data_IF_747075916064
#
_entry.id   IF_747075916064
#
_cell.length_a   1.000
_cell.length_b   1.000
_cell.length_c   1.000
_cell.angle_alpha   90.00
_cell.angle_beta   90.00
_cell.angle_gamma   90.00
#
_symmetry.space_group_name_H-M   'P 1'
#
loop_
_entity.id
_entity.type
_entity.pdbx_description
1 polymer ?
#
# COMPACT_ATOMS: atom_id res chain seq x y z
N UNK A 1 -2.02 -6.26 -0.48
CA UNK A 1 -1.02 -5.20 -0.61
C UNK A 1 -1.77 -3.30 -0.87
N UNK A 2 -1.78 -2.49 0.04
CA UNK A 2 -1.71 -1.08 -0.29
C UNK A 2 -1.26 -0.89 -1.53
N UNK A 3 -2.22 0.39 -2.23
CA UNK A 3 -1.71 0.60 -3.57
C UNK A 3 -0.29 1.84 -3.06
N UNK A 4 -0.26 2.41 -2.02
CA UNK A 4 1.37 2.79 -1.67
C UNK A 4 2.33 1.59 -1.50
N UNK A 5 1.96 0.43 -1.02
CA UNK A 5 3.09 -0.13 -0.89
C UNK A 5 3.34 -0.86 -2.16
N UNK A 6 2.38 -0.76 -3.23
CA UNK A 6 2.91 -1.52 -4.19
C UNK A 6 4.01 -0.02 -5.56
N UNK A 7 3.50 1.11 -5.14
CA UNK A 7 4.52 1.65 -5.57
C UNK A 7 6.13 1.87 -4.58
N UNK A 8 5.86 1.65 -3.61
CA UNK A 8 7.36 1.14 -2.49
C UNK A 8 8.17 0.17 -3.15
N UNK A 9 7.27 -1.07 -3.41
CA UNK A 9 8.24 -1.92 -4.18
C UNK A 9 8.39 -1.49 -5.38
N UNK A 10 7.88 -0.74 -6.22
CA UNK A 10 8.09 -0.47 -7.63
C UNK A 10 9.41 0.32 -7.52
N UNK A 11 9.42 1.34 -7.20
CA UNK A 11 10.40 1.95 -6.59
C UNK A 11 12.14 1.39 -5.98
N UNK A 12 11.72 0.46 -5.28
CA UNK A 12 12.97 -0.37 -4.80
C UNK A 12 13.66 -0.92 -5.41
N UNK A 13 12.56 -1.64 -5.98
CA UNK A 13 13.08 -2.70 -7.58
C UNK A 13 13.94 -1.86 -8.27
N UNK A 14 13.14 -0.28 -8.72
CA UNK A 14 13.83 0.36 -10.43
C UNK A 14 15.21 1.05 -9.52
N UNK A 15 14.87 1.56 -8.36
CA UNK A 15 16.58 1.95 -7.85
C UNK A 15 17.66 1.08 -7.96
N UNK A 16 17.60 -0.20 -6.70
CA UNK A 16 18.18 -1.52 -7.17
C UNK A 16 18.88 -1.78 -8.72
N UNK A 17 17.99 -1.49 -9.49
CA UNK A 17 18.51 -1.95 -11.26
C UNK A 17 19.17 -1.00 -11.45
N UNK A 18 18.74 0.31 -11.57
CA UNK A 18 19.40 1.93 -12.10
C UNK A 18 20.81 1.92 -11.41
N UNK A 19 20.75 1.54 -9.62
CA UNK A 19 22.17 1.24 -9.18
C UNK A 19 23.40 0.64 -9.70
N UNK A 20 22.59 -0.91 -9.86
CA UNK A 20 23.94 -1.86 -10.55
C UNK A 20 24.12 -1.35 -11.85
N UNK A 21 22.77 -0.68 -12.54
CA UNK A 21 23.31 -0.59 -13.95
C UNK A 21 24.31 0.70 -14.37
N UNK A 22 24.09 1.41 -13.55
CA UNK A 22 25.62 2.82 -13.51
C UNK A 22 26.47 2.20 -12.66
N UNK A 23 26.33 1.18 -11.74
CA UNK A 23 27.78 1.24 -11.27
C UNK A 23 28.68 -0.26 -12.43
N UNK A 24 27.90 -0.77 -12.92
CA UNK A 24 28.53 -1.58 -14.19
C UNK A 24 29.46 -0.56 -15.25
N UNK A 25 29.00 0.17 -15.21
CA UNK A 25 29.62 0.96 -16.38
C UNK A 25 30.95 1.68 -15.58
N UNK A 26 32.78 1.24 -16.19
CA UNK A 26 33.77 1.44 -16.14
C UNK A 26 33.82 3.15 -16.23
N UNK A 27 34.06 4.13 -15.23
CA UNK A 27 34.09 5.07 -15.24
C UNK A 27 35.85 6.07 -15.01
N UNK A 28 36.14 6.31 -15.66
CA UNK A 28 37.42 6.80 -15.02
C UNK A 28 37.94 8.40 -15.05
N UNK A 29 37.27 9.01 -14.03
CA UNK A 29 37.22 10.15 -13.65
C UNK A 29 37.71 10.33 -12.36
N UNK A 30 39.15 11.47 -12.26
CA UNK A 30 39.96 11.99 -11.61
C UNK A 30 39.11 12.32 -10.43
N UNK A 31 38.52 13.36 -10.71
CA UNK A 31 37.67 14.90 -10.43
C UNK A 31 36.33 13.68 -9.57
N UNK A 32 35.83 13.08 -9.51
CA UNK A 32 34.64 12.21 -8.70
C UNK A 32 35.70 11.19 -7.86
N UNK A 33 36.52 10.71 -8.46
CA UNK A 33 37.44 10.49 -7.00
C UNK A 33 38.32 11.50 -5.93
N UNK A 34 38.72 12.33 -6.61
CA UNK A 34 38.86 13.49 -5.42
C UNK A 34 37.60 13.88 -4.43
N UNK A 35 36.72 14.26 -5.23
CA UNK A 35 35.47 14.64 -4.54
C UNK A 35 35.07 14.05 -3.25
N UNK A 36 35.24 11.83 -3.81
CA UNK A 36 34.94 11.05 -2.94
C UNK A 36 35.61 11.19 -1.59
N UNK A 37 37.22 11.35 -2.42
CA UNK A 37 38.03 11.30 -1.04
C UNK A 37 38.18 12.75 -0.41
N UNK A 38 38.01 13.60 -0.74
CA UNK A 38 37.54 14.88 -0.33
C UNK A 38 36.48 15.01 0.90
N UNK A 39 35.62 14.22 0.83
CA UNK A 39 34.25 14.03 1.47
C UNK A 39 34.92 13.16 2.80
N UNK A 40 35.51 12.01 2.18
CA UNK A 40 35.47 10.95 2.89
C UNK A 40 36.99 11.21 4.49
N UNK A 41 37.61 11.84 3.62
CA UNK A 41 38.74 12.71 4.47
C UNK A 41 37.88 13.95 5.61
N UNK A 42 36.81 14.14 5.71
CA UNK A 42 36.79 15.18 6.11
C UNK A 42 35.74 14.66 7.27
N UNK A 43 35.34 13.52 7.17
CA UNK A 43 34.46 13.13 8.37
C UNK A 43 34.86 11.93 9.24
N UNK A 44 36.17 11.40 8.55
CA UNK A 44 37.11 9.88 8.58
C UNK A 44 37.66 10.06 10.33
N UNK A 45 38.14 11.37 10.49
CA UNK A 45 38.22 11.61 11.71
C UNK A 45 37.62 12.40 13.18
N UNK A 46 36.12 12.56 12.53
CA UNK A 46 34.95 13.06 13.65
C UNK A 46 34.47 12.12 14.51
N UNK A 47 34.30 12.45 15.73
CA UNK A 47 33.20 11.38 16.42
C UNK A 47 32.34 10.95 15.84
N UNK A 48 31.94 9.24 16.32
CA UNK A 48 30.91 8.53 15.78
C UNK A 48 29.72 9.28 15.80
N UNK A 49 29.03 10.15 16.53
CA UNK A 49 28.03 10.98 15.94
C UNK A 49 27.88 11.78 15.33
N UNK A 50 28.59 12.64 14.89
CA UNK A 50 29.23 13.93 14.37
C UNK A 50 29.07 12.86 12.52
N UNK A 51 29.89 11.80 12.42
CA UNK A 51 29.70 11.40 11.42
C UNK A 51 28.22 10.83 11.03
N UNK A 52 27.69 10.10 12.07
CA UNK A 52 26.32 9.72 11.64
C UNK A 52 25.57 10.64 11.26
N UNK A 53 25.40 12.10 12.18
CA UNK A 53 24.92 13.35 11.43
C UNK A 53 25.03 13.85 9.98
N UNK A 54 26.47 13.84 9.72
CA UNK A 54 26.96 13.94 7.95
C UNK A 54 26.00 13.39 7.32
N UNK A 55 25.99 11.95 7.11
CA UNK A 55 25.74 10.75 6.72
C UNK A 55 23.79 11.11 6.56
N UNK A 56 23.41 11.39 7.78
CA UNK A 56 22.36 11.34 7.94
C UNK A 56 21.67 13.05 7.25
N UNK A 57 22.48 13.82 7.30
CA UNK A 57 22.20 15.31 6.56
C UNK A 57 22.04 15.09 5.17
N UNK A 58 23.28 14.73 4.18
CA UNK A 58 23.27 13.99 3.20
C UNK A 58 21.96 13.08 2.63
N UNK A 59 21.66 12.39 3.43
CA UNK A 59 20.40 11.28 3.02
C UNK A 59 19.27 12.05 3.13
N UNK A 60 18.91 12.51 3.92
CA UNK A 60 17.68 13.65 4.18
C UNK A 60 17.71 14.18 3.33
N UNK A 61 18.41 15.18 3.28
CA UNK A 61 17.88 16.22 1.98
C UNK A 61 18.05 15.87 0.54
N UNK A 62 18.53 14.13 0.37
CA UNK A 62 18.29 13.50 -1.22
C UNK A 62 16.87 13.31 -0.85
N UNK A 63 16.42 12.42 -0.30
CA UNK A 63 15.40 11.68 -0.04
C UNK A 63 13.71 12.86 0.38
N UNK A 64 14.21 14.11 0.70
CA UNK A 64 13.47 14.98 1.09
C UNK A 64 13.02 15.48 -0.89
N UNK A 65 14.04 15.95 -1.54
CA UNK A 65 14.18 16.10 -3.00
C UNK A 65 12.94 15.00 -3.65
N UNK A 66 13.45 13.40 -3.47
CA UNK A 66 12.74 12.42 -3.54
C UNK A 66 11.06 12.59 -3.75
N UNK A 67 10.88 13.13 -2.34
CA UNK A 67 9.33 12.85 -1.85
C UNK A 67 8.82 13.98 -2.98
N UNK A 68 9.31 15.15 -3.48
CA UNK A 68 8.57 16.05 -4.20
C UNK A 68 7.85 15.62 -5.33
N UNK A 69 6.34 15.65 -5.57
CA UNK A 69 5.14 15.11 -6.78
C UNK A 69 6.22 15.18 -7.76
N UNK A 70 5.90 14.35 -8.72
CA UNK A 70 6.30 14.04 -10.28
C UNK A 70 7.93 14.65 -10.45
N UNK A 71 8.57 15.32 -9.62
CA UNK A 71 10.40 15.55 -9.96
C UNK A 71 10.71 14.57 -8.99
N UNK A 72 10.28 14.31 -8.34
CA UNK A 72 11.08 12.95 -7.36
C UNK A 72 11.20 11.84 -7.80
N UNK A 73 10.68 11.78 -9.10
CA UNK A 73 10.77 10.11 -9.91
C UNK A 73 12.56 10.44 -10.65
N UNK A 74 12.32 11.84 -11.22
CA UNK A 74 13.86 12.20 -11.73
C UNK A 74 14.66 12.23 -11.09
N UNK A 75 14.63 13.11 -9.75
CA UNK A 75 15.77 13.14 -8.72
C UNK A 75 16.03 11.76 -8.34
N UNK A 76 15.43 10.90 -8.26
CA UNK A 76 16.06 9.53 -7.64
C UNK A 76 16.41 9.21 -8.81
N UNK A 77 16.19 8.95 -9.62
CA UNK A 77 16.80 8.25 -10.87
C UNK A 77 18.35 8.90 -10.95
N UNK A 78 18.30 10.16 -10.93
CA UNK A 78 19.49 11.28 -11.27
C UNK A 78 20.47 10.66 -9.42
N UNK A 79 19.68 11.03 -8.42
CA UNK A 79 21.16 10.97 -7.28
C UNK A 79 21.48 9.05 -7.47
N UNK A 80 20.63 8.57 -8.10
CA UNK A 80 21.08 6.76 -7.85
C UNK A 80 22.19 6.82 -9.06
N UNK A 81 21.62 7.14 -9.97
CA UNK A 81 22.72 7.19 -11.13
C UNK A 81 24.16 7.95 -10.71
N UNK A 82 23.97 8.88 -9.86
CA UNK A 82 25.27 9.82 -9.65
C UNK A 82 25.99 9.06 -8.36
N UNK A 83 25.50 8.38 -7.45
CA UNK A 83 25.73 7.45 -6.67
C UNK A 83 26.86 6.54 -7.19
N UNK A 84 25.66 5.24 -8.07
CA UNK A 84 26.51 3.96 -8.74
C UNK A 84 27.73 4.85 -9.76
N UNK A 85 27.87 6.08 -10.43
CA UNK A 85 29.05 6.90 -10.83
C UNK A 85 30.37 6.97 -10.52
N UNK A 86 29.72 7.69 -8.70
CA UNK A 86 30.44 7.71 -7.73
C UNK A 86 31.28 6.63 -7.52
N UNK A 87 30.89 5.29 -7.37
CA UNK A 87 30.72 4.47 -7.17
C UNK A 87 31.92 3.51 -7.56
N UNK A 88 31.90 3.62 -8.90
CA UNK A 88 32.63 2.90 -10.48
C UNK A 88 33.76 3.68 -10.55
N UNK A 89 33.56 5.09 -10.13
CA UNK A 89 34.93 5.77 -10.49
C UNK A 89 36.26 5.28 -9.13
N UNK A 90 35.77 5.47 -7.91
CA UNK A 90 36.61 5.27 -6.88
C UNK A 90 36.95 3.40 -7.61
N UNK A 91 36.05 2.37 -7.65
CA UNK A 91 36.43 1.91 -7.69
C UNK A 91 37.12 1.11 -8.83
N UNK A 92 37.41 1.85 -9.69
CA UNK A 92 37.56 1.58 -11.28
C UNK A 92 39.15 2.11 -10.89
N UNK A 93 39.39 3.55 -10.15
CA UNK A 93 40.89 3.43 -9.78
C UNK A 93 41.51 2.63 -8.96
N UNK A 94 41.22 1.91 -8.46
CA UNK A 94 41.53 1.25 -7.39
C UNK A 94 41.75 -0.15 -8.27
N UNK A 95 41.38 -1.16 -9.49
CA UNK A 95 41.28 -2.16 -10.50
C UNK A 95 40.19 -3.08 -9.77
N UNK A 96 39.31 -2.16 -8.93
CA UNK A 96 38.07 -3.35 -8.43
C UNK A 96 36.81 -2.53 -9.66
N UNK A 97 36.29 -3.96 -10.32
CA UNK A 97 34.70 -3.48 -11.15
C UNK A 97 33.66 -3.29 -10.32
N UNK A 98 33.17 -1.57 -10.66
CA UNK A 98 32.10 -1.38 -9.76
C UNK A 98 31.03 -2.21 -9.84
N UNK A 99 30.76 -2.86 -10.26
CA UNK A 99 29.50 -3.66 -10.12
C UNK A 99 30.02 -4.97 -8.95
N UNK A 100 30.67 -5.39 -8.84
CA UNK A 100 31.60 -6.24 -8.02
C UNK A 100 30.99 -5.55 -6.16
N UNK A 101 31.79 -4.12 -6.47
CA UNK A 101 31.44 -3.24 -5.51
C UNK A 101 30.28 -3.29 -4.99
N UNK A 102 29.36 -2.74 -5.91
CA UNK A 102 27.54 -2.31 -5.80
C UNK A 102 26.89 -3.73 -5.68
N UNK A 103 27.56 -4.60 -5.37
CA UNK A 103 26.73 -5.71 -5.15
C UNK A 103 27.10 -6.39 -3.46
N UNK A 104 28.23 -5.94 -2.95
CA UNK A 104 29.22 -6.00 -2.37
C UNK A 104 28.37 -5.39 -0.83
N UNK A 105 28.16 -3.97 -1.57
CA UNK A 105 27.53 -2.58 -0.61
C UNK A 105 25.87 -3.20 -0.67
N UNK A 106 25.52 -3.90 -1.39
CA UNK A 106 23.87 -3.84 -1.01
C UNK A 106 23.79 -5.48 0.11
N UNK A 107 24.96 -6.09 0.01
CA UNK A 107 24.67 -6.94 1.44
C UNK A 107 25.20 -6.20 2.78
N UNK A 108 25.73 -5.00 2.86
CA UNK A 108 25.94 -4.61 3.53
C UNK A 108 24.42 -4.07 4.90
N UNK A 109 24.47 -4.30 5.78
CA UNK A 109 23.07 -3.79 6.84
C UNK A 109 22.57 -2.34 6.51
N UNK A 110 23.56 -1.36 6.47
CA UNK A 110 23.28 0.39 6.19
C UNK A 110 22.18 0.18 5.05
N UNK A 111 22.46 -0.50 4.13
CA UNK A 111 22.16 -0.21 2.43
C UNK A 111 20.75 -0.86 2.63
N UNK A 112 20.07 -1.96 3.23
CA UNK A 112 19.25 -2.41 3.52
C UNK A 112 17.94 -1.83 4.35
N UNK A 113 18.60 -0.50 5.25
CA UNK A 113 17.54 0.22 5.92
C UNK A 113 17.64 1.54 5.00
N UNK A 114 18.84 1.75 4.41
CA UNK A 114 19.07 3.27 3.75
C UNK A 114 17.71 3.28 2.29
N UNK A 115 18.28 1.88 1.35
CA UNK A 115 17.47 2.20 0.22
C UNK A 115 16.36 1.90 -0.14
N UNK A 116 15.43 1.90 0.91
CA UNK A 116 13.43 1.76 1.24
C UNK A 116 13.49 3.29 1.35
N UNK A 117 14.14 3.71 2.05
CA UNK A 117 13.85 5.05 2.63
C UNK A 117 13.49 6.53 1.52
N UNK A 118 14.62 6.33 0.50
CA UNK A 118 14.40 6.86 -1.14
C UNK A 118 13.36 6.21 -2.08
N UNK A 119 13.08 4.61 -1.91
CA UNK A 119 11.68 4.47 -2.53
C UNK A 119 10.22 4.92 -1.57
N UNK A 120 10.25 5.10 -0.70
CA UNK A 120 9.48 5.45 0.15
C UNK A 120 9.00 6.96 -0.15
N UNK A 121 10.43 7.13 -0.16
CA UNK A 121 10.53 9.04 -0.50
C UNK A 121 9.19 9.36 -1.29
N UNK A 122 9.67 8.64 -2.72
CA UNK A 122 9.35 8.48 -3.90
C UNK A 122 8.08 8.19 -3.92
N UNK A 123 7.79 7.37 -3.37
CA UNK A 123 6.32 6.44 -3.58
C UNK A 123 5.30 7.61 -2.81
N UNK A 124 5.57 8.02 -1.49
CA UNK A 124 4.51 9.25 -0.95
C UNK A 124 4.58 9.89 -1.84
N UNK A 125 5.48 11.10 -2.46
CA UNK A 125 5.16 12.38 -2.87
C UNK A 125 4.18 11.33 -4.41
N UNK A 126 4.70 10.50 -5.24
CA UNK A 126 3.51 9.88 -6.35
C UNK A 126 2.51 9.37 -5.75
N UNK A 127 2.18 9.11 -4.60
CA UNK A 127 0.91 9.02 -4.16
C UNK A 127 0.40 9.73 -4.21
N UNK A 128 0.60 11.16 -3.54
CA UNK A 128 -0.10 12.45 -3.29
C UNK A 128 -0.71 12.75 -4.09
N UNK A 129 0.33 12.59 -5.82
CA UNK A 129 -0.05 13.13 -7.20
C UNK A 129 -1.39 12.17 -7.75
N UNK A 130 -1.46 10.93 -7.59
CA UNK A 130 -2.45 9.84 -8.04
C UNK A 130 -3.64 9.87 -7.53
N UNK A 131 -3.26 9.95 -5.84
CA UNK A 131 -4.38 9.94 -4.90
C UNK A 131 -4.46 11.10 -4.02
N UNK A 132 -4.97 12.39 -5.02
CA UNK A 132 -4.64 13.65 -4.26
C UNK A 132 -5.70 13.55 -3.22
N UNK A 133 -7.03 13.19 -3.03
CA UNK A 133 -7.82 12.84 -2.01
C UNK A 133 -7.66 12.06 -0.52
N UNK A 134 -6.30 11.39 -1.06
CA UNK A 134 -6.07 10.22 0.42
C UNK A 134 -4.33 11.00 0.48
N UNK A 135 -4.45 12.34 0.54
CA UNK A 135 -2.53 12.97 0.46
C UNK A 135 -1.87 12.56 1.71
N UNK A 136 -2.90 12.64 2.93
CA UNK A 136 -2.50 11.77 4.41
C UNK A 136 -2.25 11.16 4.38
N UNK A 137 -1.92 9.90 3.70
CA UNK A 137 -1.28 8.70 3.24
C UNK A 137 -0.24 9.10 3.41
N UNK A 138 0.28 9.76 2.29
CA UNK A 138 1.59 9.93 1.26
C UNK A 138 2.34 10.58 2.94
N UNK A 139 1.75 11.77 3.41
CA UNK A 139 2.79 12.68 4.40
C UNK A 139 2.55 11.58 5.60
N UNK A 140 1.97 10.94 6.17
CA UNK A 140 2.49 9.94 7.43
C UNK A 140 3.37 8.89 7.21
N UNK A 141 3.36 8.48 5.84
CA UNK A 141 4.05 7.48 5.66
C UNK A 141 5.62 8.01 5.07
N UNK A 142 5.63 9.51 5.09
CA UNK A 142 6.89 10.22 4.64
C UNK A 142 7.64 10.52 6.04
N UNK A 143 6.82 10.55 7.47
CA UNK A 143 7.92 10.28 8.91
C UNK A 143 8.73 9.06 8.94
N UNK A 144 8.57 8.07 8.33
CA UNK A 144 9.06 6.75 8.39
C UNK A 144 10.79 7.29 7.94
N UNK A 145 10.66 8.14 7.07
CA UNK A 145 11.98 8.76 5.64
C UNK A 145 12.82 8.58 7.10
N UNK A 146 12.69 10.16 7.91
CA UNK A 146 13.68 10.52 8.71
C UNK A 146 14.15 9.43 9.54
N UNK A 147 13.68 8.61 10.19
CA UNK A 147 13.73 7.68 10.82
C UNK A 147 14.61 6.77 10.91
N UNK A 148 14.27 6.18 9.75
CA UNK A 148 14.83 4.96 8.81
C UNK A 148 16.33 5.77 8.21
N UNK A 149 16.49 6.70 7.84
CA UNK A 149 17.62 6.97 7.03
C UNK A 149 18.60 7.34 8.48
N UNK A 150 18.04 7.98 9.38
CA UNK A 150 18.54 8.27 10.39
C UNK A 150 19.52 6.81 11.42
N UNK A 151 18.45 5.47 11.24
CA UNK A 151 18.82 4.47 12.19
C UNK A 151 20.59 3.91 10.60
N UNK A 152 19.80 4.15 9.35
CA UNK A 152 21.05 3.77 8.42
C UNK A 152 22.33 4.29 8.81
N UNK A 153 22.19 5.72 8.98
CA UNK A 153 23.49 6.47 9.05
C UNK A 153 24.29 5.79 10.35
N UNK A 154 23.62 5.92 11.27
CA UNK A 154 24.04 5.05 12.65
C UNK A 154 24.85 4.17 12.39
N UNK A 155 24.02 3.00 11.68
CA UNK A 155 24.52 1.72 11.06
C UNK A 155 25.80 1.78 10.60
N UNK A 156 25.54 2.57 9.33
CA UNK A 156 27.07 2.96 8.32
C UNK A 156 28.17 3.91 9.04
N UNK A 157 28.17 4.62 10.11
CA UNK A 157 28.88 5.40 10.69
C UNK A 157 29.69 4.16 12.01
N UNK A 158 28.81 3.58 11.91
CA UNK A 158 29.60 2.24 13.00
C UNK A 158 30.87 1.68 12.20
N UNK A 159 31.09 1.46 10.48
CA UNK A 159 31.56 0.69 9.96
C UNK A 159 32.92 1.55 10.25
N UNK A 160 33.27 2.24 10.73
CA UNK A 160 34.28 3.39 10.73
C UNK A 160 35.39 2.55 12.28
N UNK A 161 34.52 1.94 13.07
CA UNK A 161 34.79 1.30 14.11
C UNK A 161 34.88 -0.01 13.90
N UNK A 162 34.50 -0.55 12.90
CA UNK A 162 34.28 -2.27 13.56
C UNK A 162 35.22 -3.24 12.43
N UNK A 163 36.14 -3.83 12.76
CA UNK A 163 36.73 -4.66 11.66
C UNK A 163 36.02 -5.66 10.83
N UNK A 164 34.83 -5.89 11.47
CA UNK A 164 33.82 -6.68 10.23
C UNK A 164 32.43 -6.15 10.30
N UNK A 165 31.91 -5.41 8.83
CA UNK A 165 30.84 -4.61 8.68
C UNK A 165 29.91 -5.79 8.93
N UNK A 166 29.44 -7.34 8.59
CA UNK A 166 28.57 -7.60 8.84
C UNK A 166 28.24 -7.75 9.88
N UNK A 167 29.04 -7.82 11.14
CA UNK A 167 28.26 -8.04 12.73
C UNK A 167 27.15 -6.86 13.18
N UNK A 168 27.34 -6.02 12.26
CA UNK A 168 26.12 -5.08 12.31
C UNK A 168 24.80 -5.16 11.99
N UNK A 169 24.90 -6.32 11.28
CA UNK A 169 23.59 -7.09 10.98
C UNK A 169 22.86 -7.70 12.20
N UNK A 170 23.15 -7.79 13.49
CA UNK A 170 22.96 -8.18 14.41
C UNK A 170 22.37 -6.87 15.00
N UNK A 171 22.29 -5.74 15.13
CA UNK A 171 21.38 -4.56 15.75
C UNK A 171 20.73 -4.23 14.50
N UNK A 172 21.13 -4.47 12.76
CA UNK A 172 20.17 -4.06 11.50
C UNK A 172 19.12 -5.13 11.82
N UNK A 173 18.93 -6.22 11.81
CA UNK A 173 17.50 -7.03 11.80
C UNK A 173 16.73 -6.55 12.50
N UNK A 174 16.98 -6.50 13.66
CA UNK A 174 15.62 -5.78 14.81
C UNK A 174 15.51 -4.35 14.59
N UNK A 175 16.10 -3.70 13.83
CA UNK A 175 15.60 -2.60 13.51
C UNK A 175 14.67 -2.52 12.24
N UNK A 176 15.15 -3.42 11.21
CA UNK A 176 14.30 -3.49 9.94
C UNK A 176 12.58 -4.02 10.42
N UNK A 177 12.67 -5.00 11.24
CA UNK A 177 11.23 -5.19 11.64
C UNK A 177 10.85 -4.63 12.54
N UNK A 178 11.14 -3.88 13.41
CA UNK A 178 10.93 -2.39 13.88
C UNK A 178 10.34 -1.25 13.53
N UNK A 179 10.81 -1.25 12.29
CA UNK A 179 10.71 -0.21 10.98
C UNK A 179 9.34 -1.25 10.48
N UNK A 180 9.28 -2.35 9.84
CA UNK A 180 8.59 -2.36 9.36
C UNK A 180 6.88 -2.59 10.53
N UNK A 181 7.11 -2.74 11.59
CA UNK A 181 5.91 -2.71 12.16
C UNK A 181 5.47 -1.32 12.41
N UNK A 182 6.61 -0.29 12.52
CA UNK A 182 6.23 0.92 12.70
C UNK A 182 5.39 1.73 10.84
N UNK A 183 6.12 1.14 10.20
CA UNK A 183 5.02 1.00 9.10
C UNK A 183 3.46 0.45 8.78
N UNK A 184 3.60 -0.68 9.55
CA UNK A 184 2.06 -1.09 9.72
C UNK A 184 1.20 -0.11 10.89
N UNK A 185 1.87 0.24 11.65
CA UNK A 185 1.12 1.19 12.45
C UNK A 185 0.71 2.68 11.94
N UNK A 186 1.75 3.17 10.95
CA UNK A 186 1.26 4.56 10.61
C UNK A 186 0.23 4.19 9.14
N UNK A 187 0.52 2.80 8.53
CA UNK A 187 -0.77 2.84 7.75
C UNK A 187 -2.23 2.53 8.24
N UNK A 188 -1.96 1.60 9.38
CA UNK A 188 -3.46 1.58 10.34
C UNK A 188 -3.92 3.29 10.77
N UNK A 189 -3.17 3.47 11.16
CA UNK A 189 -3.78 5.34 11.19
C UNK A 189 -3.83 6.10 10.10
N UNK A 190 -3.56 5.71 8.84
CA UNK A 190 -3.80 6.59 7.51
C UNK A 190 -4.92 5.97 7.40
N UNK A 191 -5.42 4.66 7.63
CA UNK A 191 -6.33 4.30 7.26
C UNK A 191 -7.94 4.39 7.62
N UNK A 192 -7.60 5.02 8.90
CA UNK A 192 -8.62 5.44 10.15
C UNK A 192 -8.92 7.15 9.48
N UNK A 193 -8.09 8.13 9.13
CA UNK A 193 -7.91 9.46 8.43
C UNK A 193 -8.75 9.29 6.85
N UNK A 194 -8.26 8.07 6.05
CA UNK A 194 -9.13 7.97 4.52
C UNK A 194 -10.24 7.82 4.90
N UNK A 195 -10.78 6.69 5.64
CA UNK A 195 -11.91 6.49 6.18
C UNK A 195 -13.31 7.31 6.03
N UNK A 196 -12.44 8.43 6.66
CA UNK A 196 -13.17 9.68 7.63
C UNK A 196 -13.47 10.70 6.32
N UNK A 197 -12.12 11.02 5.83
CA UNK A 197 -12.67 11.99 4.53
C UNK A 197 -13.02 11.35 3.28
N UNK A 198 -13.02 10.63 2.91
CA UNK A 198 -14.45 9.68 2.21
C UNK A 198 -15.80 9.72 2.86
N UNK A 199 -16.03 9.44 3.92
CA UNK A 199 -17.05 9.77 4.48
C UNK A 199 -17.74 11.06 5.17
N UNK A 200 -16.52 12.00 5.17
CA UNK A 200 -17.59 13.26 5.25
C UNK A 200 -18.81 13.76 4.46
N UNK A 201 -19.51 12.86 4.52
CA UNK A 201 -21.08 12.87 4.30
C UNK A 201 -21.41 14.21 5.32
N UNK A 202 -21.92 15.08 4.78
CA UNK A 202 -22.86 15.79 5.41
C UNK A 202 -23.37 15.20 6.69
N UNK A 203 -24.15 15.27 7.14
CA UNK A 203 -25.07 14.61 8.36
C UNK A 203 -26.35 14.43 7.25
N UNK A 204 -26.70 13.24 6.66
CA UNK A 204 -27.94 13.16 6.21
C UNK A 204 -28.79 13.02 6.96
N UNK A 205 -29.87 13.97 6.37
CA UNK A 205 -31.13 14.66 6.75
C UNK A 205 -32.03 13.28 6.29
N UNK A 206 -32.80 13.41 7.17
CA UNK A 206 -33.73 12.21 7.35
C UNK A 206 -34.26 12.22 5.74
N UNK A 207 -34.37 13.02 5.02
CA UNK A 207 -34.98 12.66 4.02
C UNK A 207 -33.68 11.84 2.89
N UNK A 208 -32.66 11.91 3.06
CA UNK A 208 -31.60 11.48 2.35
C UNK A 208 -31.78 9.91 2.85
N UNK A 209 -32.05 9.55 3.65
CA UNK A 209 -31.98 8.23 4.19
C UNK A 209 -33.21 7.30 3.12
N UNK A 210 -34.02 7.85 2.94
CA UNK A 210 -35.03 7.26 1.71
C UNK A 210 -35.30 7.41 0.06
N UNK A 211 -33.95 8.13 0.02
CA UNK A 211 -33.49 8.00 -1.53
C UNK A 211 -32.32 6.76 -1.70
N UNK A 212 -31.65 6.75 -0.67
CA UNK A 212 -30.46 5.89 -0.76
C UNK A 212 -30.81 4.40 -0.86
N UNK A 213 -31.48 3.80 0.21
CA UNK A 213 -32.09 2.28 0.24
C UNK A 213 -33.16 2.23 -0.93
N UNK A 214 -33.60 2.87 -1.77
CA UNK A 214 -34.47 2.88 -2.81
C UNK A 214 -33.62 2.61 -3.75
N UNK A 215 -32.67 3.80 -3.88
CA UNK A 215 -31.51 3.45 -5.27
C UNK A 215 -30.71 2.27 -5.11
N UNK A 216 -30.14 1.71 -4.04
CA UNK A 216 -29.93 0.31 -3.98
C UNK A 216 -30.97 -0.90 -4.32
N UNK A 217 -32.09 -0.44 -3.36
CA UNK A 217 -33.31 -1.83 -4.37
C UNK A 217 -33.61 -1.94 -5.90
N UNK A 218 -33.31 -0.68 -6.14
CA UNK A 218 -33.59 -0.76 -7.98
C UNK A 218 -32.20 -1.34 -8.56
N UNK A 219 -31.18 -0.72 -8.24
CA UNK A 219 -30.21 -1.37 -8.87
C UNK A 219 -29.77 -3.38 -8.38
N UNK A 220 -30.61 -3.84 -7.42
CA UNK A 220 -30.24 -4.50 -7.16
C UNK A 220 -31.46 -5.64 -8.23
N UNK A 221 -32.91 -4.65 -8.40
CA UNK A 221 -33.75 -5.01 -9.57
C UNK A 221 -33.21 -5.29 -10.99
N UNK A 222 -32.22 -3.90 -11.48
CA UNK A 222 -31.50 -4.04 -12.33
C UNK A 222 -30.16 -5.36 -12.91
N UNK A 223 -29.64 -5.33 -11.91
CA UNK A 223 -28.56 -6.66 -11.83
C UNK A 223 -29.00 -7.61 -11.97
N UNK A 224 -30.01 -8.16 -11.43
CA UNK A 224 -30.58 -9.51 -11.39
C UNK A 224 -31.13 -9.40 -13.21
N UNK A 225 -32.04 -8.61 -13.51
CA UNK A 225 -32.56 -9.07 -14.73
C UNK A 225 -31.12 -9.04 -15.87
N UNK A 226 -30.16 -8.46 -15.78
CA UNK A 226 -29.01 -7.96 -16.44
C UNK A 226 -28.39 -9.69 -16.53
N UNK A 227 -28.55 -10.05 -15.54
CA UNK A 227 -27.73 -11.45 -15.33
C UNK A 227 -28.80 -12.61 -15.57
N UNK A 228 -29.79 -12.48 -15.61
CA UNK A 228 -30.76 -13.79 -16.67
C UNK A 228 -30.46 -13.07 -17.82
N UNK A 229 -30.40 -12.10 -18.19
CA UNK A 229 -29.96 -11.57 -19.72
C UNK A 229 -28.41 -12.65 -20.69
N UNK A 230 -27.47 -12.75 -19.48
CA UNK A 230 -26.51 -12.99 -19.32
C UNK A 230 -26.56 -14.54 -19.07
N UNK A 231 -27.54 -14.80 -18.38
CA UNK A 231 -27.85 -16.65 -18.13
C UNK A 231 -28.39 -17.08 -19.62
N UNK A 232 -29.07 -16.18 -20.29
CA UNK A 232 -29.73 -16.73 -21.55
C UNK A 232 -29.19 -16.45 -22.89
N UNK A 233 -27.98 -15.88 -22.76
CA UNK A 233 -26.90 -16.03 -23.48
C UNK A 233 -25.68 -16.93 -23.58
N UNK A 234 -26.04 -17.95 -22.05
CA UNK A 234 -24.87 -18.48 -22.03
C UNK A 234 -23.82 -18.24 -21.33
N UNK A 235 -23.32 -17.18 -21.06
CA UNK A 235 -22.57 -16.73 -20.18
C UNK A 235 -23.01 -16.63 -18.93
N UNK A 236 -22.45 -18.08 -18.46
CA UNK A 236 -22.69 -18.03 -16.84
C UNK A 236 -21.66 -17.20 -16.23
N UNK A 237 -20.63 -16.78 -16.34
CA UNK A 237 -19.54 -16.49 -15.63
C UNK A 237 -20.68 -14.31 -15.01
N UNK A 238 -20.41 -13.95 -16.43
CA UNK A 238 -21.37 -12.92 -16.32
C UNK A 238 -22.29 -12.96 -16.08
N UNK A 239 -23.13 -13.53 -15.91
CA UNK A 239 -24.61 -14.29 -14.48
C UNK A 239 -24.27 -14.14 -13.96
N UNK A 240 -23.70 -14.97 -13.46
CA UNK A 240 -23.20 -15.19 -11.60
C UNK A 240 -22.83 -14.05 -11.28
N UNK A 241 -21.70 -13.10 -12.04
CA UNK A 241 -21.26 -12.22 -11.42
C UNK A 241 -22.28 -11.35 -11.05
N UNK A 242 -23.16 -10.64 -12.13
CA UNK A 242 -24.11 -9.95 -11.66
C UNK A 242 -25.02 -10.35 -10.55
N UNK A 243 -25.44 -11.62 -10.46
CA UNK A 243 -26.65 -12.05 -9.56
C UNK A 243 -25.95 -11.35 -8.11
N UNK A 244 -24.58 -11.63 -7.90
CA UNK A 244 -23.72 -11.40 -6.89
C UNK A 244 -23.64 -9.76 -6.39
N UNK A 245 -23.74 -9.18 -7.35
CA UNK A 245 -23.22 -7.77 -7.47
C UNK A 245 -25.04 -7.37 -6.77
N UNK A 246 -25.60 -7.80 -7.15
CA UNK A 246 -27.52 -7.77 -6.78
C UNK A 246 -27.71 -8.22 -5.58
N UNK A 247 -27.07 -9.25 -4.81
CA UNK A 247 -27.53 -9.69 -3.50
C UNK A 247 -26.65 -8.35 -3.02
N UNK A 248 -25.41 -8.28 -3.28
CA UNK A 248 -24.90 -6.85 -2.34
C UNK A 248 -25.76 -5.74 -2.48
N UNK A 249 -26.43 -5.49 -3.37
CA UNK A 249 -27.28 -3.93 -3.64
C UNK A 249 -28.44 -4.36 -2.33
N UNK A 250 -29.09 -5.54 -2.61
CA UNK A 250 -29.94 -5.65 -2.12
C UNK A 250 -29.76 -6.10 -0.01
N UNK A 251 -28.36 -6.26 0.00
CA UNK A 251 -28.11 -6.24 1.89
C UNK A 251 -27.61 -4.81 2.16
N UNK A 252 -27.58 -4.23 1.18
CA UNK A 252 -26.77 -2.43 1.39
C UNK A 252 -28.41 -2.15 1.42
N UNK A 253 -29.90 -1.93 0.70
CA UNK A 253 -30.64 -1.35 0.72
C UNK A 253 -31.69 -1.60 1.92
N UNK A 254 -30.69 -3.13 2.74
CA UNK A 254 -31.86 -3.73 4.16
C UNK A 254 -30.98 -2.52 5.17
N UNK A 255 -29.72 -2.42 4.95
CA UNK A 255 -28.62 -2.17 5.74
C UNK A 255 -29.04 -0.42 6.18
N UNK A 256 -28.90 0.46 5.10
CA UNK A 256 -29.47 1.80 4.78
C UNK A 256 -30.95 1.54 5.70
N UNK A 257 -31.89 0.74 5.62
CA UNK A 257 -33.21 0.53 6.19
C UNK A 257 -33.25 0.58 7.58
N UNK A 258 -32.21 -0.88 7.87
CA UNK A 258 -31.94 -0.71 9.50
C UNK A 258 -31.11 0.00 10.36
N UNK A 259 -30.56 1.15 9.19
CA UNK A 259 -29.84 2.15 9.98
C UNK A 259 -28.42 1.56 10.45
N UNK A 260 -27.91 0.65 9.81
CA UNK A 260 -26.59 -0.03 9.97
C UNK A 260 -25.72 0.11 8.81
N UNK A 261 -24.87 1.55 9.56
CA UNK A 261 -23.52 1.64 8.80
C UNK A 261 -22.69 0.43 7.83
N UNK A 262 -22.54 0.56 6.58
CA UNK A 262 -21.51 -0.28 6.19
C UNK A 262 -20.67 0.48 4.81
N UNK A 263 -19.30 0.22 5.38
CA UNK A 263 -18.47 0.93 4.31
C UNK A 263 -17.67 -0.38 2.95
N UNK A 264 -17.47 -1.60 4.13
CA UNK A 264 -16.50 -2.44 3.71
C UNK A 264 -16.93 -3.60 3.22
N UNK A 265 -16.52 -5.10 3.01
CA UNK A 265 -17.12 -6.50 2.70
C UNK A 265 -17.60 -6.80 4.33
N UNK A 266 -16.67 -6.18 5.33
CA UNK A 266 -16.65 -7.16 6.70
C UNK A 266 -17.60 -6.62 6.94
N UNK A 267 -18.32 -4.91 6.80
CA UNK A 267 -19.59 -5.02 7.09
C UNK A 267 -20.89 -5.14 6.77
N UNK A 268 -20.96 -5.31 5.76
CA UNK A 268 -22.21 -6.34 4.88
C UNK A 268 -22.41 -7.64 5.49
N UNK A 269 -20.96 -8.55 5.63
CA UNK A 269 -20.84 -9.37 6.41
C UNK A 269 -21.62 -9.21 7.98
N UNK A 270 -21.52 -8.61 8.62
CA UNK A 270 -22.26 -8.39 9.53
C UNK A 270 -23.43 -8.02 9.66
N UNK A 271 -24.12 -7.27 8.46
CA UNK A 271 -25.36 -7.02 8.80
C UNK A 271 -26.29 -8.66 8.06
N UNK A 272 -25.38 -9.76 7.61
CA UNK A 272 -26.01 -11.15 7.23
C UNK A 272 -26.13 -11.24 8.31
N UNK A 273 -25.04 -11.71 9.42
CA UNK A 273 -24.76 -12.29 10.44
C UNK A 273 -25.80 -11.59 11.61
N UNK A 274 -26.18 -10.75 11.58
CA UNK A 274 -27.27 -9.84 12.38
C UNK A 274 -28.86 -10.06 12.04
N UNK A 275 -28.64 -10.30 10.99
CA UNK A 275 -30.08 -10.51 10.27
C UNK A 275 -30.61 -12.21 10.29
N UNK A 276 -29.02 -12.57 10.76
CA UNK A 276 -29.28 -14.62 10.88
C UNK A 276 -29.49 -14.79 12.21
N UNK A 277 -29.76 -14.19 13.15
CA UNK A 277 -29.93 -14.25 14.54
C UNK A 277 -31.51 -14.39 14.38
N UNK A 278 -32.45 -13.71 13.45
CA UNK A 278 -34.29 -13.86 13.05
C UNK A 278 -34.16 -14.92 12.16
N UNK A 279 -32.84 -15.29 11.19
CA UNK A 279 -33.32 -15.82 9.96
C UNK A 279 -31.75 -16.95 9.89
N UNK A 280 -31.91 -18.05 10.60
CA UNK A 280 -30.93 -18.71 10.88
C UNK A 280 -30.28 -19.15 9.33
N UNK A 281 -30.39 -19.37 8.55
CA UNK A 281 -30.66 -19.96 7.22
C UNK A 281 -29.98 -18.96 6.36
N UNK A 282 -30.15 -17.98 6.33
CA UNK A 282 -29.03 -16.61 5.73
C UNK A 282 -27.62 -16.69 5.71
N UNK A 283 -27.08 -17.00 6.91
CA UNK A 283 -25.49 -16.67 6.98
C UNK A 283 -25.35 -18.21 6.48
N UNK A 284 -26.03 -19.14 6.20
CA UNK A 284 -24.96 -20.37 5.64
C UNK A 284 -25.51 -20.22 4.07
N UNK A 285 -27.08 -19.75 3.59
CA UNK A 285 -26.96 -19.94 1.78
C UNK A 285 -26.29 -18.54 1.39
N UNK A 286 -25.72 -17.93 2.43
CA UNK A 286 -24.92 -16.66 2.10
C UNK A 286 -23.18 -17.29 1.60
N UNK A 287 -22.64 -18.01 2.47
CA UNK A 287 -21.47 -19.08 2.81
C UNK A 287 -21.32 -19.88 1.47
N UNK A 288 -22.63 -20.39 1.63
CA UNK A 288 -22.56 -21.71 0.19
C UNK A 288 -23.04 -20.41 -1.06
N UNK A 289 -23.68 -19.50 -1.63
CA UNK A 289 -23.14 -19.18 -2.42
C UNK A 289 -22.26 -18.31 -2.86
N UNK A 290 -21.32 -17.88 -1.78
CA UNK A 290 -19.82 -17.44 -2.02
C UNK A 290 -18.93 -18.21 -2.06
N UNK A 291 -19.04 -19.40 -1.72
CA UNK A 291 -18.39 -20.70 -2.17
C UNK A 291 -18.49 -21.37 -3.80
N UNK A 292 -19.49 -21.62 -3.73
CA UNK A 292 -19.69 -22.00 -5.31
C UNK A 292 -19.41 -21.31 -6.44
N UNK A 293 -20.05 -19.62 -5.81
CA UNK A 293 -19.10 -18.82 -7.02
C UNK A 293 -17.40 -18.78 -7.18
N UNK A 294 -16.81 -19.08 -6.06
CA UNK A 294 -15.42 -19.35 -6.39
C UNK A 294 -14.85 -20.32 -7.06
N UNK A 295 -15.60 -21.57 -6.59
CA UNK A 295 -15.49 -22.89 -7.56
C UNK A 295 -16.19 -22.74 -8.93
N UNK A 296 -17.05 -21.50 -9.24
CA UNK A 296 -17.26 -21.33 -10.70
C UNK A 296 -18.73 -22.47 -10.75
N UNK A 297 -19.59 -22.87 -9.83
CA UNK A 297 -20.09 -23.56 -10.22
C UNK A 297 -21.82 -22.90 -10.41
N UNK A 298 -21.91 -23.08 -10.96
CA UNK A 298 -23.23 -21.88 -11.54
C UNK A 298 -24.77 -22.68 -11.03
N UNK A 299 -24.47 -23.77 -11.62
CA UNK A 299 -26.06 -24.66 -10.89
C UNK A 299 -26.47 -24.43 -9.55
N UNK A 300 -25.47 -24.93 -8.61
CA UNK A 300 -25.63 -24.58 -7.45
C UNK A 300 -25.70 -23.22 -6.82
N UNK A 301 -24.61 -22.38 -7.09
CA UNK A 301 -24.39 -21.16 -7.27
C UNK A 301 -26.49 -20.35 -7.15
N UNK A 302 -26.68 -20.38 -8.04
CA UNK A 302 -27.76 -19.95 -8.80
C UNK A 302 -29.00 -20.29 -7.79
N UNK A 303 -29.05 -22.18 -7.57
CA UNK A 303 -29.75 -22.54 -6.48
C UNK A 303 -29.78 -21.84 -4.74
N UNK A 304 -28.69 -21.58 -4.92
CA UNK A 304 -28.41 -20.55 -3.25
C UNK A 304 -28.76 -19.49 -3.53
N UNK A 305 -28.47 -18.71 -4.44
CA UNK A 305 -28.41 -17.32 -4.30
C UNK A 305 -30.14 -16.81 -4.75
N UNK A 306 -30.76 -17.61 -5.33
CA UNK A 306 -32.27 -17.25 -5.47
C UNK A 306 -33.17 -17.20 -4.38
N UNK A 307 -32.72 -18.54 -3.12
CA UNK A 307 -33.33 -18.77 -2.02
C UNK A 307 -32.75 -17.65 -0.92
N UNK A 308 -31.48 -16.91 -1.12
CA UNK A 308 -30.77 -15.88 -0.79
C UNK A 308 -31.53 -15.00 -0.44
N UNK A 309 -31.78 -14.42 -2.33
CA UNK A 309 -32.85 -13.23 -2.78
C UNK A 309 -34.30 -13.00 -2.09
N UNK A 310 -34.90 -14.30 -2.27
CA UNK A 310 -36.16 -14.07 -1.66
C UNK A 310 -36.39 -14.27 -0.23
N UNK A 311 -35.76 -14.58 0.97
CA UNK A 311 -35.41 -14.28 2.11
C UNK A 311 -35.26 -12.72 1.98
N UNK A 312 -33.92 -12.04 1.73
CA UNK A 312 -33.58 -10.71 1.74
C UNK A 312 -35.01 -9.59 1.25
N UNK A 313 -35.24 -10.02 0.33
CA UNK A 313 -36.38 -9.38 -0.60
C UNK A 313 -37.85 -9.48 0.56
N UNK A 314 -38.28 -10.35 0.69
CA UNK A 314 -39.11 -10.39 2.63
C UNK A 314 -38.71 -9.55 3.57
N UNK A 315 -37.55 -9.47 4.13
CA UNK A 315 -36.49 -8.72 5.15
C UNK A 315 -37.18 -7.02 4.79
N UNK A 316 -36.85 -6.96 3.64
CA UNK A 316 -36.45 -5.67 3.15
C UNK A 316 -38.02 -5.73 2.87
N UNK A 317 -39.33 -5.74 2.12
CA UNK A 317 -40.41 -5.30 2.47
C UNK A 317 -41.22 -5.29 3.81
N UNK A 318 -40.92 -6.52 4.82
CA UNK A 318 -41.47 -5.93 6.07
C UNK A 318 -40.69 -5.39 6.71
N UNK A 319 -39.34 -4.77 6.81
CA UNK A 319 -39.02 -3.66 7.12
C UNK A 319 -39.45 -2.00 7.08
N UNK A 320 -40.71 -1.95 6.05
CA UNK A 320 -40.96 -0.65 5.86
C UNK A 320 -42.16 -1.07 7.03
N UNK A 321 -42.90 -1.80 7.48
CA UNK A 321 -44.64 -1.48 8.21
C UNK A 321 -44.01 -1.47 9.48
N UNK A 322 -42.72 -1.75 10.16
CA UNK A 322 -42.62 -1.72 11.42
C UNK A 322 -42.54 -0.21 11.90
N UNK A 323 -41.98 0.81 10.59
CA UNK A 323 -41.68 2.27 10.74
C UNK A 323 -42.99 3.52 10.57
N UNK A 324 -43.83 2.56 10.66
CA UNK A 324 -45.26 3.20 10.17
C UNK A 324 -46.41 3.56 11.26
N UNK A 325 -46.13 2.36 12.35
CA UNK A 325 -47.37 2.32 13.20
C UNK A 325 -46.08 2.94 15.05
#
# INVERSE_FOLDING_TARGET
MRPISKLILMFFVAEIIIFLISSAIPINSSSLVQQYNGIESSIRNEPYILIALSIFSNNIRVALLDFIPAIGILFLAYSIVNTGMILSAVMTANHIPGIIAALLLLTLPHSFVELPSYAIATASGTYILLRRNEWIRGILTLIIVPIELFLAALIEASLFFVSNPYIMWIASAPVLVGLYFFYQYIQKVADRHVSVSSSALQPITTQQYYSLDSQYFNQYRDNWAKALLYESQGDLSNAMNFLWVSIINLIAAIAIKMNMPYYTKEDLDRVIQTLSYQYPQLNLLYQQAFSYKIQNDYQNFKASITQLAAILQNIYQTSISRRIG
#
